data_IF_461932244630
#
_entry.id   IF_461932244630
#
_cell.length_a   1.000
_cell.length_b   1.000
_cell.length_c   1.000
_cell.angle_alpha   90.00
_cell.angle_beta   90.00
_cell.angle_gamma   90.00
#
_symmetry.space_group_name_H-M   'P 1'
#
loop_
_entity.id
_entity.type
_entity.pdbx_description
1 polymer ?
#
# COMPACT_ATOMS: atom_id res chain seq x y z
N UNK A 1 -1.15 -58.38 39.03
CA UNK A 1 -1.21 -58.61 37.99
C UNK A 1 -1.75 -57.54 36.52
N UNK A 2 -0.92 -56.82 36.40
CA UNK A 2 -1.60 -55.50 35.43
C UNK A 2 -0.20 -55.14 34.77
N UNK A 3 0.04 -55.10 33.42
CA UNK A 3 0.94 -54.97 32.29
C UNK A 3 1.78 -53.80 32.25
N UNK A 4 2.56 -53.69 32.58
CA UNK A 4 3.39 -52.38 32.19
C UNK A 4 4.04 -52.81 31.23
N UNK A 5 3.85 -51.57 30.20
CA UNK A 5 3.95 -51.21 28.87
C UNK A 5 5.05 -50.30 28.53
N UNK A 6 6.03 -50.18 27.55
CA UNK A 6 6.87 -49.87 27.68
C UNK A 6 6.68 -48.62 26.06
N UNK A 7 7.50 -47.22 26.64
CA UNK A 7 7.81 -46.35 25.39
C UNK A 7 9.03 -46.02 26.01
N UNK A 8 9.93 -46.71 24.57
CA UNK A 8 11.22 -46.22 24.31
C UNK A 8 11.83 -44.94 24.15
N UNK A 9 12.38 -43.80 24.26
CA UNK A 9 12.90 -42.49 23.60
C UNK A 9 14.09 -43.18 23.11
N UNK A 10 14.11 -42.41 21.85
CA UNK A 10 15.54 -42.76 20.83
C UNK A 10 15.28 -41.31 20.20
N UNK A 11 16.13 -40.61 20.28
CA UNK A 11 17.29 -39.55 19.99
C UNK A 11 17.15 -38.71 18.76
N UNK A 12 16.43 -37.52 18.62
CA UNK A 12 17.51 -36.31 17.41
C UNK A 12 16.83 -36.44 16.36
N UNK A 13 16.20 -35.46 15.87
CA UNK A 13 16.15 -34.88 14.57
C UNK A 13 17.28 -34.10 14.11
N UNK A 14 17.52 -34.98 12.52
CA UNK A 14 18.39 -34.00 11.24
C UNK A 14 17.24 -34.13 10.16
N UNK A 15 17.14 -32.50 10.19
CA UNK A 15 16.02 -32.31 9.63
C UNK A 15 16.92 -31.34 8.63
N UNK A 16 17.25 -32.17 7.94
CA UNK A 16 18.71 -31.19 6.88
C UNK A 16 18.14 -29.95 6.49
N UNK A 17 18.85 -28.34 6.72
CA UNK A 17 17.98 -27.37 5.71
C UNK A 17 18.14 -27.46 4.73
N UNK A 18 17.06 -27.96 4.04
CA UNK A 18 16.89 -26.91 2.69
C UNK A 18 16.67 -25.87 2.48
N UNK A 19 17.60 -25.12 1.56
CA UNK A 19 17.81 -23.93 1.42
C UNK A 19 16.51 -23.93 0.43
N UNK A 20 15.65 -22.84 0.67
CA UNK A 20 14.13 -22.69 -0.17
C UNK A 20 14.56 -23.22 -1.96
N UNK A 21 13.63 -24.42 -1.63
CA UNK A 21 12.91 -24.50 -3.58
C UNK A 21 12.25 -23.38 -3.78
N UNK A 22 12.35 -22.88 -4.64
CA UNK A 22 11.20 -22.28 -5.18
C UNK A 22 9.77 -23.09 -5.37
N UNK A 23 9.15 -23.03 -4.99
CA UNK A 23 7.66 -23.48 -5.56
C UNK A 23 7.11 -22.88 -6.68
N UNK A 24 7.16 -22.04 -7.16
CA UNK A 24 6.68 -21.00 -8.39
C UNK A 24 7.70 -21.42 -9.52
N UNK A 25 6.69 -21.09 -10.68
CA UNK A 25 8.14 -20.94 -11.44
C UNK A 25 8.34 -20.08 -13.24
N UNK A 26 8.85 -19.70 -13.94
CA UNK A 26 8.66 -18.61 -14.69
C UNK A 26 7.71 -18.64 -15.24
N UNK A 27 6.68 -18.89 -15.51
CA UNK A 27 5.00 -18.80 -15.65
C UNK A 27 4.40 -17.55 -15.49
N UNK A 28 4.36 -18.45 -13.80
CA UNK A 28 3.90 -17.66 -12.74
C UNK A 28 4.80 -17.78 -11.49
N UNK A 29 5.59 -16.47 -11.63
CA UNK A 29 6.77 -16.29 -10.75
C UNK A 29 7.10 -15.95 -9.74
N UNK A 30 5.65 -15.44 -8.72
CA UNK A 30 5.86 -14.56 -7.81
C UNK A 30 5.01 -15.14 -6.81
N UNK A 31 5.09 -15.81 -5.55
CA UNK A 31 4.65 -16.41 -4.64
C UNK A 31 4.15 -15.54 -3.82
N UNK A 32 2.32 -15.45 -3.27
CA UNK A 32 1.58 -15.30 -2.44
C UNK A 32 0.97 -16.49 -1.87
N UNK A 33 0.70 -16.21 -0.29
CA UNK A 33 -0.09 -16.72 0.34
C UNK A 33 -0.61 -18.40 0.18
N UNK A 34 0.20 -18.88 -0.49
CA UNK A 34 0.14 -20.69 -0.91
C UNK A 34 0.30 -20.64 -2.70
N UNK A 35 -0.12 -19.67 -3.18
CA UNK A 35 -0.16 -19.62 -4.41
C UNK A 35 0.75 -18.86 -5.31
N UNK A 36 0.94 -18.85 -7.03
CA UNK A 36 1.69 -18.47 -8.07
C UNK A 36 1.35 -17.85 -9.14
N UNK A 37 1.64 -16.41 -9.23
CA UNK A 37 0.76 -15.43 -10.38
C UNK A 37 1.95 -15.09 -10.94
N UNK A 38 1.52 -14.09 -12.09
CA UNK A 38 2.59 -13.03 -12.38
C UNK A 38 2.04 -11.55 -12.65
N UNK A 39 0.35 -11.61 -12.30
CA UNK A 39 0.18 -10.30 -11.96
C UNK A 39 0.40 -9.55 -10.89
N UNK A 40 0.14 -8.08 -11.27
CA UNK A 40 0.70 -7.03 -9.94
C UNK A 40 -0.22 -8.06 -7.98
N UNK A 41 -1.40 -7.93 -8.16
CA UNK A 41 -1.60 -8.95 -7.14
C UNK A 41 -1.34 -10.11 -6.13
N UNK A 42 0.24 -10.39 -6.91
CA UNK A 42 1.06 -11.19 -6.73
C UNK A 42 2.45 -10.80 -6.44
N UNK A 43 2.82 -9.73 -7.32
CA UNK A 43 4.43 -9.37 -7.93
C UNK A 43 4.70 -8.06 -7.00
N UNK A 44 3.47 -7.53 -6.83
CA UNK A 44 4.19 -6.10 -5.42
C UNK A 44 4.82 -6.68 -4.89
N UNK A 45 6.26 -5.52 -4.33
CA UNK A 45 7.03 -5.94 -3.98
C UNK A 45 6.61 -6.63 -2.27
N UNK A 46 5.61 -5.42 -1.55
CA UNK A 46 4.83 -5.93 -0.39
C UNK A 46 3.91 -7.01 -0.22
N UNK A 47 3.53 -7.63 -1.25
CA UNK A 47 2.82 -8.88 -1.07
C UNK A 47 3.40 -10.03 -1.95
N UNK A 48 4.51 -9.43 -2.28
CA UNK A 48 5.26 -11.26 -3.04
C UNK A 48 7.05 -11.56 -2.08
N UNK A 49 6.70 -13.17 -1.76
CA UNK A 49 7.61 -13.92 -1.43
C UNK A 49 8.32 -13.91 -1.61
N UNK A 50 9.70 -13.27 -1.85
CA UNK A 50 10.84 -13.32 -2.59
C UNK A 50 11.90 -14.53 -2.54
N UNK A 51 11.10 -15.82 -1.21
CA UNK A 51 12.30 -17.02 -0.93
C UNK A 51 11.77 -18.00 -1.43
N UNK A 52 9.85 -18.28 -1.88
CA UNK A 52 9.04 -19.15 -2.42
C UNK A 52 9.16 -18.93 -3.68
N UNK A 53 9.32 -17.39 -4.25
CA UNK A 53 9.02 -17.44 -5.78
C UNK A 53 10.37 -18.11 -6.79
N UNK A 54 10.12 -18.18 -7.40
CA UNK A 54 10.50 -18.59 -9.24
C UNK A 54 12.00 -17.70 -8.77
N UNK A 55 12.39 -16.91 -8.45
CA UNK A 55 14.00 -16.42 -8.15
C UNK A 55 14.08 -15.24 -7.37
N UNK A 56 15.02 -14.87 -6.94
CA UNK A 56 15.55 -13.21 -6.19
C UNK A 56 14.63 -12.34 -6.83
N UNK A 57 14.49 -12.16 -8.18
CA UNK A 57 14.24 -11.26 -8.91
C UNK A 57 12.53 -11.56 -9.35
N UNK A 58 12.42 -12.32 -9.15
CA UNK A 58 10.23 -12.67 -9.04
C UNK A 58 9.46 -11.39 -8.97
N UNK A 59 9.80 -11.08 -7.73
CA UNK A 59 9.03 -10.00 -7.10
C UNK A 59 9.42 -8.35 -7.86
N UNK A 60 8.66 -7.84 -8.33
CA UNK A 60 8.57 -6.15 -8.54
C UNK A 60 9.70 -5.71 -7.48
N UNK A 61 10.07 -4.72 -7.79
CA UNK A 61 11.24 -4.16 -6.74
C UNK A 61 10.21 -2.35 -5.94
N UNK A 62 10.48 -1.87 -5.38
CA UNK A 62 9.56 -0.71 -5.01
C UNK A 62 10.31 0.04 -6.29
N UNK A 63 9.68 0.82 -6.23
CA UNK A 63 9.71 2.54 -7.21
C UNK A 63 10.71 2.97 -6.04
N UNK A 64 10.14 3.25 -5.23
CA UNK A 64 10.54 4.21 -3.88
C UNK A 64 9.24 5.34 -3.79
N UNK A 65 10.02 6.21 -2.76
CA UNK A 65 8.87 7.28 -2.42
C UNK A 65 8.71 8.00 -3.69
N UNK A 66 7.65 8.73 -4.27
CA UNK A 66 7.40 10.03 -5.17
C UNK A 66 7.03 10.97 -4.31
N UNK A 67 7.75 12.13 -4.55
CA UNK A 67 6.91 13.52 -3.69
C UNK A 67 5.93 13.82 -5.00
N UNK A 68 4.68 13.87 -4.41
CA UNK A 68 3.38 14.18 -5.60
C UNK A 68 2.47 14.55 -4.98
N UNK A 69 1.14 15.88 -5.36
CA UNK A 69 -0.03 15.80 -5.43
C UNK A 69 -0.90 14.99 -6.17
N UNK A 70 -2.06 14.28 -5.40
CA UNK A 70 -3.02 13.37 -6.57
C UNK A 70 -4.33 14.32 -6.51
N UNK A 71 -5.06 14.87 -7.41
CA UNK A 71 -6.57 15.26 -6.84
C UNK A 71 -7.40 14.67 -7.83
N UNK A 72 -7.06 13.63 -8.19
CA UNK A 72 -8.09 12.35 -8.84
C UNK A 72 -8.93 13.10 -10.01
N UNK A 73 -7.84 13.97 -10.86
CA UNK A 73 -8.30 14.48 -11.68
C UNK A 73 -8.68 13.10 -13.20
N UNK A 74 -7.98 12.38 -13.41
CA UNK A 74 -7.89 11.23 -13.79
C UNK A 74 -9.09 9.99 -13.59
N UNK A 75 -9.78 9.16 -14.45
CA UNK A 75 -9.86 7.78 -14.08
C UNK A 75 -8.45 6.74 -14.36
N UNK A 76 -7.24 7.34 -14.67
CA UNK A 76 -6.08 6.29 -14.40
C UNK A 76 -5.31 6.69 -12.92
N UNK A 77 -5.95 7.61 -12.36
CA UNK A 77 -4.94 8.04 -11.11
C UNK A 77 -5.51 6.54 -9.73
N UNK A 78 -6.33 5.91 -10.10
CA UNK A 78 -7.15 4.95 -9.22
C UNK A 78 -7.48 3.76 -10.04
N UNK A 79 -6.55 2.55 -9.81
CA UNK A 79 -7.59 1.54 -10.74
C UNK A 79 -7.19 -0.13 -10.05
N UNK A 80 -8.13 -0.94 -10.88
CA UNK A 80 -8.08 -2.13 -10.37
C UNK A 80 -6.40 -2.97 -10.45
N UNK A 81 -5.59 -3.59 -9.25
CA UNK A 81 -4.44 -4.06 -9.45
C UNK A 81 -4.25 -4.89 -10.48
N UNK A 82 -4.97 -5.38 -10.95
CA UNK A 82 -5.25 -6.41 -11.90
C UNK A 82 -4.92 -5.45 -13.53
N UNK A 83 -4.92 -4.50 -13.14
CA UNK A 83 -4.82 -3.68 -14.15
C UNK A 83 -3.48 -2.94 -14.65
N UNK A 84 -2.66 -3.24 -13.66
CA UNK A 84 -1.44 -2.58 -13.34
C UNK A 84 -0.48 -2.74 -14.02
N UNK A 85 0.14 -2.41 -14.56
CA UNK A 85 1.60 -2.30 -15.69
C UNK A 85 3.05 -2.23 -15.31
N UNK A 86 3.23 -1.79 -13.51
CA UNK A 86 4.07 -1.23 -12.84
C UNK A 86 4.73 0.11 -12.85
N UNK A 87 4.04 0.95 -13.67
CA UNK A 87 4.22 2.31 -13.91
C UNK A 87 3.11 3.39 -12.76
N UNK A 88 4.47 3.72 -11.55
CA UNK A 88 3.30 4.77 -10.58
C UNK A 88 3.36 6.03 -10.79
N UNK A 89 3.70 6.59 -12.09
CA UNK A 89 3.99 7.69 -12.39
C UNK A 89 2.16 7.85 -13.56
N UNK A 90 1.63 7.08 -13.45
CA UNK A 90 0.42 6.85 -14.25
C UNK A 90 -0.56 6.55 -13.39
N UNK A 91 -0.79 5.65 -12.39
CA UNK A 91 -1.60 5.14 -11.70
C UNK A 91 -0.72 5.12 -10.55
N UNK A 92 -1.74 5.89 -9.68
CA UNK A 92 -1.19 6.83 -8.60
C UNK A 92 -1.29 5.62 -7.62
N UNK A 93 -2.89 5.04 -7.72
CA UNK A 93 -3.28 4.31 -6.39
C UNK A 93 -3.90 2.76 -6.93
N UNK A 94 -4.10 1.80 -6.27
CA UNK A 94 -4.55 0.41 -6.63
C UNK A 94 -5.38 -0.32 -5.59
N UNK A 95 -7.09 -0.56 -6.18
CA UNK A 95 -7.91 -1.41 -6.00
C UNK A 95 -7.08 -2.85 -5.61
N UNK A 96 -7.40 -3.40 -4.20
CA UNK A 96 -6.86 -4.64 -4.33
C UNK A 96 -7.34 -5.49 -3.77
N UNK A 97 -9.50 -5.51 -4.37
CA UNK A 97 -9.65 -6.37 -3.89
C UNK A 97 -10.68 -6.37 -5.53
N UNK A 98 -11.76 -7.87 -5.36
CA UNK A 98 -12.29 -7.81 -7.17
C UNK A 98 -13.49 -8.52 -5.73
N UNK A 99 -14.53 -7.79 -6.15
CA UNK A 99 -14.68 -6.73 -6.83
C UNK A 99 -14.76 -5.34 -6.79
N UNK A 100 -13.85 -4.79 -7.50
CA UNK A 100 -13.28 -3.46 -7.54
C UNK A 100 -14.70 -2.69 -7.06
N UNK A 101 -14.02 -1.75 -5.45
CA UNK A 101 -15.19 -0.75 -5.31
C UNK A 101 -14.47 0.29 -5.11
N UNK A 102 -13.34 0.35 -5.46
CA UNK A 102 -13.14 2.19 -6.18
C UNK A 102 -13.07 2.64 -7.64
N UNK A 103 -13.21 3.93 -7.47
CA UNK A 103 -12.88 4.81 -8.03
C UNK A 103 -12.91 5.97 -8.51
N UNK A 104 -12.33 6.49 -9.47
CA UNK A 104 -12.31 7.97 -9.50
C UNK A 104 -13.83 8.62 -9.96
N UNK A 105 -14.33 9.27 -9.31
CA UNK A 105 -15.67 10.26 -9.53
C UNK A 105 -15.78 11.96 -8.89
N UNK A 106 -16.02 12.55 -9.98
CA UNK A 106 -16.20 14.30 -9.89
C UNK A 106 -14.76 14.42 -9.09
N UNK A 107 -13.63 14.80 -9.41
CA UNK A 107 -12.42 14.92 -8.57
C UNK A 107 -11.90 14.32 -7.09
N UNK A 108 -12.70 12.82 -6.76
CA UNK A 108 -12.34 12.41 -5.69
C UNK A 108 -11.93 10.86 -6.54
N UNK A 109 -11.29 9.98 -4.93
CA UNK A 109 -11.17 8.75 -5.29
C UNK A 109 -12.37 8.12 -4.32
N UNK A 110 -13.04 7.79 -4.81
CA UNK A 110 -14.52 6.74 -3.84
C UNK A 110 -14.14 5.74 -3.56
N UNK A 111 -14.05 5.22 -2.31
CA UNK A 111 -14.10 4.33 -2.00
C UNK A 111 -15.50 3.82 -1.35
N UNK A 112 -16.25 2.47 -1.68
CA UNK A 112 -17.27 2.23 -1.71
C UNK A 112 -17.96 0.87 -0.98
N UNK A 113 -18.43 0.84 -0.41
CA UNK A 113 -18.90 -0.26 0.62
C UNK A 113 -20.47 -1.02 0.13
N UNK A 114 -20.60 -2.23 -0.58
CA UNK A 114 -21.77 -2.82 -0.89
C UNK A 114 -22.23 -3.50 -0.42
N UNK A 115 -23.53 -3.70 -0.06
CA UNK A 115 -24.30 -5.31 0.45
C UNK A 115 -23.55 -6.58 -0.26
N UNK A 116 -22.87 -7.03 0.26
CA UNK A 116 -22.75 -8.81 -0.15
C UNK A 116 -23.72 -9.72 0.89
N UNK A 117 -24.97 -9.71 0.31
CA UNK A 117 -26.08 -10.40 0.49
C UNK A 117 -26.01 -11.91 0.64
N UNK A 118 -25.05 -12.62 -0.35
CA UNK A 118 -24.79 -14.02 0.18
C UNK A 118 -23.76 -14.36 1.12
N UNK A 119 -23.16 -13.16 2.56
CA UNK A 119 -22.35 -13.37 2.92
C UNK A 119 -23.32 -12.60 4.50
N UNK A 120 -24.08 -12.17 4.25
CA UNK A 120 -24.83 -10.67 5.13
C UNK A 120 -24.10 -10.04 5.50
N UNK A 121 -23.31 -9.42 4.85
CA UNK A 121 -22.41 -8.23 5.67
C UNK A 121 -21.92 -7.02 4.53
N UNK A 122 -21.44 -6.03 4.40
CA UNK A 122 -20.33 -5.08 3.46
C UNK A 122 -19.50 -5.86 2.94
N UNK A 123 -19.42 -5.52 1.27
CA UNK A 123 -17.81 -5.89 0.65
C UNK A 123 -17.49 -4.36 0.66
N UNK A 124 -16.29 -4.24 1.42
CA UNK A 124 -15.30 -2.84 1.55
C UNK A 124 -14.72 -2.85 0.05
N UNK A 125 -13.76 -1.92 0.14
CA UNK A 125 -12.71 -1.27 -0.37
C UNK A 125 -11.05 -1.13 -0.13
N UNK A 126 -10.28 -0.99 -0.83
CA UNK A 126 -8.87 -0.74 0.05
C UNK A 126 -8.39 -0.49 -1.63
N UNK A 127 -7.54 1.43 -1.22
CA UNK A 127 -6.96 1.41 -2.28
C UNK A 127 -5.36 1.92 -1.98
N UNK A 128 -4.57 1.39 -2.25
CA UNK A 128 -3.16 1.29 -1.56
C UNK A 128 -1.74 2.47 -2.70
N UNK A 129 -1.32 3.07 -2.51
CA UNK A 129 -0.90 3.85 -3.34
C UNK A 129 0.67 3.05 -4.32
N UNK A 130 0.74 3.23 -5.39
CA UNK A 130 1.57 2.68 -6.19
C UNK A 130 3.09 2.86 -5.57
N UNK A 131 3.74 3.87 -5.56
CA UNK A 131 5.06 3.87 -4.80
C UNK A 131 4.26 3.95 -3.72
N UNK A 132 6.09 3.75 -2.39
CA UNK A 132 6.37 3.62 -1.10
C UNK A 132 6.50 4.76 -0.21
N UNK A 133 6.90 4.57 1.18
CA UNK A 133 7.05 5.87 1.36
C UNK A 133 8.14 5.32 2.67
N UNK A 134 9.49 6.07 3.28
CA UNK A 134 10.24 5.14 4.07
C UNK A 134 10.23 6.85 5.09
N UNK A 135 9.70 7.00 5.66
CA UNK A 135 9.67 8.57 6.53
C UNK A 135 9.71 9.84 5.36
N UNK A 136 8.79 10.92 5.78
CA UNK A 136 8.27 11.80 4.95
C UNK A 136 6.48 12.38 5.86
N UNK A 137 5.94 13.16 4.86
CA UNK A 137 4.97 13.61 5.46
C UNK A 137 3.62 13.43 4.38
N UNK A 138 2.19 12.92 4.81
CA UNK A 138 1.05 12.50 4.05
C UNK A 138 0.13 13.10 4.97
N UNK A 139 -0.56 14.03 3.53
CA UNK A 139 -1.74 14.54 4.18
C UNK A 139 -2.72 14.34 2.87
N UNK A 140 -4.16 13.83 3.75
CA UNK A 140 -4.82 13.49 2.91
C UNK A 140 -6.27 14.15 3.01
N UNK A 141 -6.95 14.98 2.14
CA UNK A 141 -8.41 15.97 2.16
C UNK A 141 -9.28 14.42 2.37
N UNK A 142 -9.99 14.33 3.38
CA UNK A 142 -10.89 13.37 3.19
C UNK A 142 -12.21 13.64 4.02
N UNK A 143 -13.59 13.04 3.36
CA UNK A 143 -14.65 13.17 4.17
C UNK A 143 -15.27 11.36 3.99
N UNK A 144 -15.49 11.23 5.17
CA UNK A 144 -15.65 9.77 5.90
C UNK A 144 -17.42 9.24 5.47
N UNK A 145 -16.95 7.52 5.93
CA UNK A 145 -18.15 7.38 4.92
C UNK A 145 -19.51 7.28 5.46
N UNK A 146 -19.92 7.53 6.87
CA UNK A 146 -21.15 7.33 7.67
C UNK A 146 -21.23 7.73 9.13
N UNK A 147 -22.30 8.05 9.63
CA UNK A 147 -22.71 8.49 11.19
C UNK A 147 -23.34 6.76 11.47
N UNK A 148 -23.26 5.77 10.70
CA UNK A 148 -23.66 4.29 10.77
C UNK A 148 -22.72 3.11 11.81
N UNK A 149 -23.50 2.72 12.23
CA UNK A 149 -22.71 1.53 13.48
C UNK A 149 -22.24 0.63 12.50
N UNK A 150 -20.85 0.35 12.68
CA UNK A 150 -20.00 -0.36 12.40
C UNK A 150 -19.10 -0.34 10.87
N UNK A 151 -19.69 0.81 10.15
CA UNK A 151 -18.71 0.79 9.06
C UNK A 151 -17.69 1.95 9.62
N UNK A 152 -16.28 0.96 8.89
CA UNK A 152 -15.64 1.94 9.76
C UNK A 152 -14.64 2.69 7.84
N UNK A 153 -14.04 3.68 8.32
CA UNK A 153 -12.78 4.79 7.05
C UNK A 153 -12.03 4.19 7.88
N UNK A 154 -10.59 4.32 7.01
CA UNK A 154 -9.38 4.12 7.52
C UNK A 154 -8.52 5.00 6.21
N UNK A 155 -7.75 5.53 6.80
CA UNK A 155 -6.25 5.62 6.32
C UNK A 155 -4.90 5.74 7.02
N UNK A 156 -4.22 4.85 6.48
CA UNK A 156 -3.06 3.72 7.36
C UNK A 156 -1.70 3.79 6.39
N UNK A 157 -0.44 4.31 7.31
CA UNK A 157 0.76 3.94 6.49
C UNK A 157 1.14 2.30 7.05
N UNK A 158 1.10 1.63 6.15
CA UNK A 158 1.52 0.02 6.58
C UNK A 158 2.47 -0.42 5.57
N UNK A 159 3.16 -1.57 6.27
CA UNK A 159 4.01 -2.43 5.43
C UNK A 159 3.63 -4.04 5.59
N UNK A 160 2.98 -4.57 4.47
CA UNK A 160 2.05 -5.78 4.69
C UNK A 160 2.91 -7.03 5.36
N UNK A 161 4.21 -7.30 4.87
CA UNK A 161 5.33 -8.07 5.15
C UNK A 161 5.61 -8.18 6.92
N UNK A 162 6.15 -6.93 7.23
CA UNK A 162 6.44 -6.78 8.72
C UNK A 162 5.11 -6.33 9.41
N UNK A 163 4.21 -5.78 8.94
CA UNK A 163 2.89 -5.24 9.80
C UNK A 163 3.77 -3.77 10.95
N UNK A 164 4.48 -2.91 10.31
CA UNK A 164 4.60 -1.84 11.21
C UNK A 164 3.81 -0.69 10.02
N UNK A 165 2.64 0.06 11.37
CA UNK A 165 2.06 0.68 10.92
C UNK A 165 1.79 1.53 11.84
N UNK A 166 0.89 2.96 10.85
CA UNK A 166 0.34 3.93 11.91
C UNK A 166 -0.67 4.61 10.77
N UNK A 167 -2.27 4.93 11.64
CA UNK A 167 -3.37 4.92 11.05
C UNK A 167 -4.07 5.60 11.85
N UNK A 168 -4.89 7.13 10.86
CA UNK A 168 -5.78 7.14 11.14
C UNK A 168 -7.35 6.47 10.66
N UNK A 169 -7.98 6.24 11.92
CA UNK A 169 -9.68 5.65 11.70
C UNK A 169 -10.53 5.48 12.42
N UNK A 170 -11.92 6.17 11.37
CA UNK A 170 -13.26 6.86 11.68
C UNK A 170 -13.97 5.75 11.70
N UNK A 171 -14.91 5.47 13.06
CA UNK A 171 -16.11 4.73 13.30
C UNK A 171 -17.26 5.21 13.50
N UNK A 172 -18.61 5.14 12.34
CA UNK A 172 -19.46 5.60 12.06
C UNK A 172 -20.35 5.72 13.60
N UNK A 173 -20.13 4.60 14.49
CA UNK A 173 -20.83 5.13 15.52
C UNK A 173 -20.56 5.81 16.90
N UNK A 174 -19.08 6.53 16.11
CA UNK A 174 -18.40 7.83 16.98
C UNK A 174 -17.94 8.65 15.86
N UNK A 175 -19.05 9.39 15.56
CA UNK A 175 -18.75 10.30 14.24
C UNK A 175 -17.85 11.39 14.91
N UNK A 176 -18.10 12.11 15.60
CA UNK A 176 -17.45 13.24 16.49
C UNK A 176 -16.14 13.09 16.60
N UNK A 177 -15.01 12.23 16.37
CA UNK A 177 -13.71 11.77 16.56
C UNK A 177 -13.33 10.95 15.66
N UNK A 178 -12.15 11.59 15.43
CA UNK A 178 -10.67 10.46 14.63
C UNK A 178 -9.99 9.78 16.01
N UNK A 179 -10.11 8.20 15.34
CA UNK A 179 -8.96 7.69 16.28
C UNK A 179 -7.39 7.62 15.32
N UNK A 180 -6.39 7.13 16.44
CA UNK A 180 -5.33 7.34 16.20
C UNK A 180 -4.39 6.17 16.70
N UNK A 181 -3.70 5.24 16.03
CA UNK A 181 -2.96 3.99 16.40
C UNK A 181 -1.76 4.28 15.68
N UNK A 182 -1.22 2.75 16.48
CA UNK A 182 0.09 2.33 15.37
C UNK A 182 0.52 1.04 15.85
N UNK A 183 0.75 0.08 15.11
CA UNK A 183 1.30 -1.38 15.35
C UNK A 183 3.32 -1.05 15.03
N UNK A 184 4.07 -2.10 15.82
CA UNK A 184 5.14 -2.17 15.20
C UNK A 184 5.24 -3.62 15.53
N UNK A 185 5.68 -4.69 13.99
CA UNK A 185 5.82 -6.01 13.52
C UNK A 185 4.40 -6.77 14.10
N UNK A 186 3.38 -6.56 13.63
CA UNK A 186 2.39 -7.07 14.20
C UNK A 186 1.88 -7.41 15.63
N UNK A 187 2.62 -6.39 16.79
CA UNK A 187 2.11 -6.70 18.16
C UNK A 187 1.12 -5.71 18.32
N UNK A 188 0.13 -6.62 18.04
CA UNK A 188 -1.08 -6.13 18.69
C UNK A 188 -1.54 -6.00 19.63
N UNK A 189 -1.74 -4.23 19.92
CA UNK A 189 -1.73 -3.58 21.59
C UNK A 189 -2.81 -2.52 21.06
N UNK A 190 -3.72 -3.34 21.66
CA UNK A 190 -5.14 -2.19 21.85
C UNK A 190 -5.28 -0.88 22.99
N UNK A 191 -4.17 -1.23 23.65
CA UNK A 191 -3.98 0.33 24.56
C UNK A 191 -3.07 1.57 23.77
N UNK A 192 -2.48 1.51 22.78
CA UNK A 192 -2.08 2.35 22.07
C UNK A 192 -2.90 3.53 21.23
N UNK A 193 -4.59 3.13 21.15
CA UNK A 193 -5.25 3.95 20.25
C UNK A 193 -5.60 4.99 21.40
N UNK A 194 -5.30 6.38 20.49
CA UNK A 194 -5.87 7.79 21.07
C UNK A 194 -6.84 8.21 20.00
N UNK A 195 -8.34 8.75 20.60
CA UNK A 195 -9.27 9.09 19.85
C UNK A 195 -9.01 11.03 20.11
N UNK A 196 -9.47 11.72 19.09
CA UNK A 196 -9.52 13.09 19.09
C UNK A 196 -10.81 13.68 18.56
N UNK A 197 -11.35 13.97 19.36
CA UNK A 197 -12.79 14.85 19.47
C UNK A 197 -13.11 16.65 18.55
N UNK A 198 -13.99 15.83 17.59
CA UNK A 198 -14.00 16.93 16.57
C UNK A 198 -15.17 17.21 15.68
N UNK A 199 -15.22 18.06 14.95
CA UNK A 199 -16.82 18.21 14.03
C UNK A 199 -17.25 16.72 13.39
N UNK A 200 -18.48 16.23 12.88
CA UNK A 200 -18.76 15.08 12.01
C UNK A 200 -17.79 15.12 11.05
N UNK A 201 -17.29 14.24 11.01
CA UNK A 201 -16.26 13.82 10.00
C UNK A 201 -16.66 13.27 8.86
N UNK A 202 -18.00 12.92 8.54
CA UNK A 202 -18.71 12.64 7.69
C UNK A 202 -19.54 13.78 6.64
N UNK A 203 -19.67 14.76 7.44
CA UNK A 203 -20.72 16.06 7.20
C UNK A 203 -19.41 16.99 5.83
N UNK A 204 -18.34 16.97 6.45
CA UNK A 204 -17.06 18.05 5.97
C UNK A 204 -16.01 17.46 5.39
N UNK A 205 -15.57 18.00 4.52
CA UNK A 205 -13.83 17.58 4.35
C UNK A 205 -12.61 17.89 5.24
N UNK A 206 -11.76 17.01 6.09
CA UNK A 206 -10.78 17.88 6.83
C UNK A 206 -9.68 17.31 6.14
N UNK A 207 -8.38 17.94 6.32
CA UNK A 207 -6.98 17.58 6.10
C UNK A 207 -6.40 16.74 7.15
N UNK A 208 -6.11 15.25 7.06
CA UNK A 208 -5.66 14.89 7.63
C UNK A 208 -4.03 14.41 7.88
N UNK A 209 -3.25 14.63 8.66
CA UNK A 209 -1.68 14.18 8.25
C UNK A 209 -0.78 13.66 9.38
N UNK A 210 -0.52 12.25 8.50
CA UNK A 210 0.91 11.80 8.80
C UNK A 210 2.60 12.33 9.11
N UNK A 211 2.86 12.91 9.58
CA UNK A 211 4.30 13.00 9.22
C UNK A 211 4.94 12.32 10.42
N UNK A 212 6.07 11.93 9.68
CA UNK A 212 6.40 10.44 10.14
C UNK A 212 7.71 10.22 9.82
N UNK A 213 8.96 10.28 10.52
CA UNK A 213 10.35 10.30 10.78
C UNK A 213 11.07 9.61 11.71
N UNK A 214 12.39 9.08 11.46
CA UNK A 214 13.31 8.47 12.51
C UNK A 214 12.86 8.36 13.93
N UNK A 215 12.79 9.76 14.23
CA UNK A 215 12.96 10.08 15.91
C UNK A 215 11.03 10.23 16.34
N UNK A 216 9.97 10.87 15.14
CA UNK A 216 9.08 10.84 15.94
C UNK A 216 7.65 10.21 14.78
N UNK A 217 6.62 10.16 14.78
CA UNK A 217 5.39 10.57 14.12
C UNK A 217 4.44 11.55 14.78
N UNK A 218 3.77 12.19 13.81
CA UNK A 218 3.03 13.33 14.97
C UNK A 218 1.86 13.27 13.74
N UNK A 219 0.32 13.29 14.41
CA UNK A 219 -0.68 13.24 13.57
C UNK A 219 -1.69 14.45 13.57
N UNK A 220 -2.27 15.21 12.81
CA UNK A 220 -2.39 16.45 12.14
C UNK A 220 -4.08 16.26 11.85
N UNK A 221 -4.79 17.23 12.37
CA UNK A 221 -6.35 17.48 11.80
C UNK A 221 -6.13 19.05 11.30
N UNK A 222 -6.48 19.17 10.08
CA UNK A 222 -6.85 20.91 10.07
C UNK A 222 -4.91 21.42 9.94
N UNK A 223 -4.05 20.37 10.22
CA UNK A 223 -2.45 21.37 10.31
C UNK A 223 -2.69 21.49 11.72
N UNK A 224 -3.52 20.74 12.70
CA UNK A 224 -3.06 21.30 14.00
C UNK A 224 -2.39 20.05 14.46
N UNK A 225 -1.74 19.91 15.07
CA UNK A 225 -0.84 18.54 15.94
C UNK A 225 -2.37 18.07 16.37
N UNK A 226 -2.38 16.74 16.69
CA UNK A 226 -3.52 16.43 18.20
C UNK A 226 -2.36 15.20 18.45
N UNK A 227 -1.87 14.77 18.11
CA UNK A 227 -1.08 13.71 19.06
C UNK A 227 0.59 13.32 18.48
N UNK A 228 1.79 13.52 19.24
CA UNK A 228 2.72 13.15 18.73
C UNK A 228 2.81 11.61 19.54
N UNK A 229 4.00 11.00 19.20
CA UNK A 229 4.77 9.68 19.28
C UNK A 229 6.45 9.64 19.32
N UNK A 230 7.03 9.82 20.18
CA UNK A 230 8.40 9.85 20.19
C UNK A 230 9.01 8.52 20.13
N UNK A 231 9.69 8.15 19.40
CA UNK A 231 10.49 7.00 19.14
C UNK A 231 11.25 6.34 20.47
N UNK A 232 12.02 7.53 21.03
CA UNK A 232 12.49 7.46 22.66
C UNK A 232 11.39 6.58 23.44
N UNK A 233 9.57 7.27 23.23
CA UNK A 233 8.99 6.63 24.47
C UNK A 233 8.56 5.39 24.32
N UNK A 234 8.94 4.49 23.11
CA UNK A 234 8.54 3.53 22.49
C UNK A 234 9.39 2.05 22.80
N UNK A 235 10.49 2.51 23.96
CA UNK A 235 11.57 1.59 24.16
C UNK A 235 10.83 0.40 25.54
N UNK A 236 10.82 -0.98 24.91
CA UNK A 236 10.47 -2.01 25.65
C UNK A 236 11.57 -2.36 26.49
N UNK A 237 12.00 -2.38 27.66
CA UNK A 237 12.90 -2.71 28.40
C UNK A 237 13.27 -4.49 27.98
N UNK A 238 11.70 -5.22 28.65
CA UNK A 238 12.16 -6.49 28.17
C UNK A 238 12.78 -7.31 27.30
N UNK A 239 12.55 -6.38 26.07
CA UNK A 239 12.48 -6.55 24.72
C UNK A 239 13.95 -6.23 24.25
N UNK A 240 14.79 -5.07 25.01
CA UNK A 240 15.10 -3.92 24.53
C UNK A 240 15.34 -3.02 23.24
N UNK A 241 13.95 -2.95 22.32
CA UNK A 241 14.12 -2.85 21.29
C UNK A 241 12.76 -1.47 21.42
N UNK A 242 13.05 -0.40 20.56
CA UNK A 242 11.86 0.51 20.22
C UNK A 242 10.88 -0.23 19.58
N UNK A 243 9.59 -0.14 19.68
CA UNK A 243 8.41 -0.88 19.30
C UNK A 243 7.81 0.61 18.67
N UNK A 244 8.69 0.64 17.34
CA UNK A 244 8.61 2.20 16.48
C UNK A 244 8.03 1.51 15.24
N UNK A 245 7.17 1.69 14.16
CA UNK A 245 7.31 1.52 12.89
C UNK A 245 8.47 2.64 11.96
N UNK A 246 9.39 1.66 11.40
CA UNK A 246 10.76 2.20 10.84
C UNK A 246 10.60 1.13 9.61
N UNK A 247 9.67 0.40 9.07
CA UNK A 247 9.69 -0.35 7.64
C UNK A 247 9.28 0.33 6.36
N UNK A 248 9.78 0.68 5.25
CA UNK A 248 9.55 1.03 4.01
C UNK A 248 7.70 0.62 3.72
N UNK A 249 6.72 1.51 3.85
CA UNK A 249 5.77 1.19 3.45
C UNK A 249 4.90 1.72 2.33
N UNK A 250 3.72 1.32 2.37
CA UNK A 250 2.47 2.10 1.27
C UNK A 250 1.50 3.01 2.25
N UNK A 251 0.90 3.94 1.44
CA UNK A 251 -0.42 4.72 1.89
C UNK A 251 -1.60 3.88 1.45
N UNK A 252 -2.33 3.95 2.41
CA UNK A 252 -3.92 3.13 1.91
C UNK A 252 -4.73 3.88 2.47
N UNK A 253 -5.73 3.50 1.42
CA UNK A 253 -7.22 4.11 2.47
C UNK A 253 -8.31 2.96 2.32
N UNK A 254 -9.21 2.89 3.41
CA UNK A 254 -10.09 2.01 3.33
C UNK A 254 -11.59 2.50 3.34
N UNK A 255 -12.54 1.34 3.40
CA UNK A 255 -13.64 1.76 4.15
C UNK A 255 -14.15 0.13 3.96
N UNK A 256 -14.62 -0.37 5.41
CA UNK A 256 -14.97 -1.87 5.59
C UNK A 256 -16.18 -1.78 6.76
N UNK A 257 -16.39 -3.02 7.03
CA UNK A 257 -17.63 -3.52 7.61
C UNK A 257 -17.13 -4.06 9.10
N UNK A 258 -17.28 -3.45 10.11
CA UNK A 258 -16.87 -4.02 11.76
C UNK A 258 -17.78 -4.37 11.55
N UNK A 259 -18.57 -3.88 12.11
CA UNK A 259 -20.22 -4.28 12.90
C UNK A 259 -20.64 -6.25 12.29
N UNK A 260 -20.66 -6.15 11.14
CA UNK A 260 -20.63 -7.73 10.50
C UNK A 260 -18.93 -8.65 10.44
N UNK A 261 -18.34 -7.93 10.94
CA UNK A 261 -16.44 -8.62 11.12
C UNK A 261 -16.65 -9.75 11.59
N UNK A 262 -17.65 -10.44 12.51
CA UNK A 262 -17.67 -11.72 13.33
C UNK A 262 -16.47 -12.04 14.29
N UNK A 263 -15.83 -10.67 14.80
CA UNK A 263 -14.92 -10.98 15.92
C UNK A 263 -15.43 -9.55 16.73
N UNK A 264 -15.75 -10.68 18.21
CA UNK A 264 -16.38 -9.56 19.04
C UNK A 264 -16.01 -8.34 19.41
N UNK A 265 -14.49 -8.48 20.03
CA UNK A 265 -14.04 -6.87 20.16
C UNK A 265 -14.31 -5.63 19.52
N UNK A 266 -14.15 -6.14 17.69
CA UNK A 266 -13.94 -5.35 16.61
C UNK A 266 -15.25 -4.56 16.28
N UNK A 267 -16.69 -5.62 16.79
CA UNK A 267 -17.91 -5.23 16.96
C UNK A 267 -18.75 -4.58 17.78
N UNK A 268 -17.54 -4.46 18.98
CA UNK A 268 -17.71 -3.84 20.55
C UNK A 268 -17.66 -2.39 20.07
N UNK A 269 -16.57 -2.68 19.55
CA UNK A 269 -15.52 -1.15 19.09
C UNK A 269 -16.36 -0.48 17.97
N UNK A 270 -16.40 -0.53 16.81
CA UNK A 270 -17.14 -0.37 15.71
C UNK A 270 -18.40 -0.11 15.66
N UNK A 271 -19.18 -1.22 16.68
CA UNK A 271 -20.77 -0.78 16.69
C UNK A 271 -21.60 -2.23 15.93
N UNK A 272 -22.14 -3.06 16.88
CA UNK A 272 -23.08 -3.85 16.25
C UNK A 272 -24.49 -4.19 15.83
N UNK A 273 -25.32 -4.17 14.82
CA UNK A 273 -24.60 -4.85 13.66
C UNK A 273 -24.33 -3.42 12.67
N UNK A 274 -23.60 -3.46 11.34
CA UNK A 274 -23.72 -2.70 10.42
C UNK A 274 -25.16 -2.74 10.01
N UNK A 275 -25.95 -1.33 10.26
CA UNK A 275 -26.97 -1.18 9.41
C UNK A 275 -27.23 -1.52 8.06
N UNK A 276 -28.04 -2.99 6.70
CA UNK A 276 -27.80 -2.91 5.64
C UNK A 276 -29.34 -3.14 5.14
N UNK A 277 -29.54 -2.55 4.67
CA UNK A 277 -30.58 -3.01 2.73
C UNK A 277 -30.21 -3.34 1.79
N UNK A 278 -30.17 -3.91 0.78
CA UNK A 278 -29.82 -4.89 -0.77
C UNK A 278 -29.51 -3.89 -1.57
N UNK A 279 -29.88 -2.07 -1.45
CA UNK A 279 -29.67 -0.96 -1.94
C UNK A 279 -29.05 -0.12 -0.43
N UNK A 280 -28.31 -0.91 0.00
CA UNK A 280 -27.71 0.21 0.62
C UNK A 280 -25.98 0.34 0.45
N UNK A 281 -24.98 1.44 0.19
CA UNK A 281 -23.99 1.78 -0.32
C UNK A 281 -23.54 3.17 1.06
N UNK A 282 -22.36 2.62 1.26
CA UNK A 282 -21.21 3.36 2.42
C UNK A 282 -20.26 3.99 1.02
N UNK A 283 -19.90 5.17 1.28
CA UNK A 283 -19.22 5.98 0.26
C UNK A 283 -17.70 6.69 1.52
N UNK A 284 -16.69 6.42 1.62
CA UNK A 284 -15.97 7.10 1.82
C UNK A 284 -15.23 8.09 0.65
N UNK A 285 -14.46 9.50 0.89
CA UNK A 285 -14.29 10.48 -0.14
C UNK A 285 -12.86 11.06 0.18
N UNK A 286 -12.14 10.68 -0.53
CA UNK A 286 -10.23 11.39 -0.53
C UNK A 286 -10.38 12.38 -2.18
N UNK A 287 -10.66 13.25 -1.44
CA UNK A 287 -10.95 14.91 -2.62
C UNK A 287 -8.92 14.80 -3.33
N UNK A 288 -8.14 14.49 -2.03
CA UNK A 288 -7.07 14.84 -2.66
C UNK A 288 -6.00 13.90 -1.72
N UNK A 289 -4.93 13.53 -2.11
CA UNK A 289 -3.20 13.13 -1.61
C UNK A 289 -2.13 14.02 -2.09
N UNK A 290 -1.40 14.70 -0.52
CA UNK A 290 -0.04 14.95 -1.01
C UNK A 290 1.02 13.98 -0.31
N UNK A 291 1.92 13.69 -1.00
CA UNK A 291 2.82 13.02 -0.39
C UNK A 291 4.59 13.89 -0.34
N UNK A 292 5.39 13.81 0.73
CA UNK A 292 6.26 14.69 0.63
C UNK A 292 7.55 13.81 1.25
N UNK A 293 7.99 13.31 0.23
CA UNK A 293 9.20 12.24 0.77
C UNK A 293 10.39 12.79 1.87
N UNK A 294 10.38 12.07 3.03
CA UNK A 294 11.88 12.81 3.60
C UNK A 294 13.19 12.62 2.56
N UNK A 295 13.65 13.78 2.83
CA UNK A 295 15.56 13.89 2.45
C UNK A 295 14.53 14.32 0.66
N UNK A 296 13.87 14.28 0.15
CA UNK A 296 13.30 14.66 -1.49
C UNK A 296 13.22 16.68 -1.15
N UNK A 297 14.30 17.26 -1.62
CA UNK A 297 14.18 18.81 -2.35
C UNK A 297 12.91 18.96 -2.91
N UNK A 298 11.62 19.21 -2.76
CA UNK A 298 11.14 19.68 -3.96
C UNK A 298 11.45 21.16 -4.85
N UNK A 299 11.56 20.09 -6.45
CA UNK A 299 11.72 21.36 -7.12
C UNK A 299 10.54 21.36 -7.92
N UNK A 300 9.79 22.37 -8.31
CA UNK A 300 8.87 22.44 -9.38
C UNK A 300 9.37 22.55 -10.37
N UNK A 301 9.38 22.17 -11.10
CA UNK A 301 9.33 21.85 -13.34
C UNK A 301 9.12 23.31 -13.33
N UNK A 302 9.56 24.32 -13.20
CA UNK A 302 9.14 25.66 -13.54
C UNK A 302 10.23 26.04 -15.11
N UNK A 303 9.10 26.50 -15.69
CA UNK A 303 9.03 26.60 -16.88
C UNK A 303 9.91 28.58 -17.81
N UNK A 304 11.50 28.08 -17.72
CA UNK A 304 12.11 29.43 -17.99
C UNK A 304 12.71 29.28 -19.30
N UNK A 305 12.38 30.46 -19.88
CA UNK A 305 12.57 30.99 -21.14
C UNK A 305 14.30 30.46 -21.94
N UNK A 306 14.78 30.25 -22.82
CA UNK A 306 16.03 30.23 -23.23
C UNK A 306 16.91 31.64 -23.67
N UNK A 307 17.90 32.07 -23.12
CA UNK A 307 18.77 32.84 -23.76
C UNK A 307 19.41 32.76 -24.82
N UNK A 308 19.81 33.63 -25.49
CA UNK A 308 20.56 33.73 -27.14
C UNK A 308 22.50 34.05 -26.86
N UNK A 309 22.85 32.93 -27.71
CA UNK A 309 24.15 33.96 -28.31
C UNK A 309 25.29 33.27 -27.27
N UNK A 310 26.51 33.25 -27.70
CA UNK A 310 27.17 32.96 -29.22
C UNK A 310 28.53 32.49 -29.65
N UNK A 311 28.69 32.20 -30.69
CA UNK A 311 29.84 31.89 -31.15
C UNK A 311 30.81 30.84 -31.36
N UNK A 312 31.98 30.60 -32.07
CA UNK A 312 32.36 29.25 -32.78
C UNK A 312 34.03 29.64 -33.49
N UNK A 313 34.68 29.11 -33.09
CA UNK A 313 34.75 28.66 -34.62
C UNK A 313 35.69 26.62 -34.71
N UNK A 314 35.35 26.33 -35.68
CA UNK A 314 35.97 25.87 -36.57
C UNK A 314 37.26 25.05 -37.11
N UNK A 315 36.98 23.75 -37.96
CA UNK A 315 38.29 22.80 -38.32
C UNK A 315 38.18 21.44 -37.96
N UNK A 316 37.73 20.13 -38.67
CA UNK A 316 38.23 20.60 -40.32
C UNK A 316 37.83 19.06 -40.33
N UNK A 317 37.92 18.82 -41.89
CA UNK A 317 38.03 16.97 -42.18
C UNK A 317 37.43 15.84 -42.86
N UNK A 318 36.99 15.37 -43.32
CA UNK A 318 36.75 13.98 -43.38
C UNK A 318 37.94 13.58 -44.41
N UNK A 319 38.30 11.65 -45.18
CA UNK A 319 37.19 10.78 -45.17
C UNK A 319 37.28 9.43 -44.35
N UNK A 320 36.04 8.56 -44.62
CA UNK A 320 35.49 7.81 -45.44
C UNK A 320 36.48 6.70 -46.64
N UNK A 321 35.88 5.28 -46.45
CA UNK A 321 35.59 4.50 -47.13
C UNK A 321 34.30 3.32 -46.56
N UNK A 322 33.64 2.94 -47.01
CA UNK A 322 33.20 2.27 -48.77
C UNK A 322 33.74 0.84 -48.74
N UNK A 323 32.48 0.36 -48.56
CA UNK A 323 32.60 -1.44 -48.67
C UNK A 323 31.25 -2.15 -48.73
N UNK A 324 30.78 -3.11 -49.59
CA UNK A 324 29.71 -3.99 -49.77
C UNK A 324 29.92 -5.47 -50.32
N UNK A 325 29.39 -6.11 -51.06
CA UNK A 325 27.75 -6.50 -51.48
C UNK A 325 27.06 -8.22 -51.55
N UNK A 326 26.23 -8.15 -52.10
CA UNK A 326 24.57 -8.03 -52.13
C UNK A 326 23.87 -9.68 -52.10
N UNK A 327 22.90 -9.26 -51.93
CA UNK A 327 21.66 -10.50 -51.79
C UNK A 327 21.73 -12.05 -50.72
N UNK A 328 20.95 -12.17 -50.06
CA UNK A 328 19.44 -12.69 -50.61
C UNK A 328 18.90 -13.77 -50.88
N UNK A 329 17.75 -14.45 -51.33
CA UNK A 329 17.32 -14.80 -50.14
C UNK A 329 16.68 -15.99 -49.34
N UNK A 330 16.32 -16.31 -48.02
CA UNK A 330 15.47 -17.32 -47.89
C UNK A 330 14.63 -17.43 -46.66
N UNK A 331 13.35 -18.43 -46.69
CA UNK A 331 11.98 -17.84 -45.73
C UNK A 331 11.58 -18.92 -44.94
N UNK A 332 11.80 -18.69 -43.62
CA UNK A 332 11.13 -19.31 -42.87
C UNK A 332 10.89 -17.87 -41.71
N UNK A 333 9.63 -17.82 -40.64
CA UNK A 333 9.76 -17.22 -39.23
C UNK A 333 9.98 -17.77 -38.14
N UNK A 334 11.24 -17.32 -37.54
CA UNK A 334 11.67 -17.74 -36.25
C UNK A 334 10.51 -17.36 -34.97
N UNK A 335 10.09 -17.71 -34.06
CA UNK A 335 9.38 -16.96 -32.77
C UNK A 335 10.69 -16.05 -31.97
N UNK A 336 9.82 -14.66 -31.44
CA UNK A 336 10.53 -14.44 -31.00
C UNK A 336 11.78 -14.44 -29.85
N UNK A 337 12.69 -14.51 -29.61
CA UNK A 337 13.51 -14.43 -28.46
C UNK A 337 13.58 -13.07 -28.09
N UNK A 338 12.90 -12.88 -26.42
CA UNK A 338 12.77 -11.68 -26.22
C UNK A 338 14.64 -11.32 -25.13
N UNK A 339 15.03 -10.41 -25.64
CA UNK A 339 16.07 -9.99 -24.77
C UNK A 339 16.01 -8.93 -23.75
N UNK A 340 16.46 -9.33 -22.74
CA UNK A 340 16.73 -8.14 -21.20
C UNK A 340 16.63 -6.96 -22.39
N UNK A 341 16.65 -5.52 -21.74
CA UNK A 341 17.25 -4.18 -21.41
C UNK A 341 17.74 -3.79 -20.70
N UNK A 342 18.93 -2.70 -20.99
CA UNK A 342 19.01 -1.53 -19.77
C UNK A 342 18.01 -0.70 -19.98
#
# INVERSE_FOLDING_TARGET
>A
MKITSIVTAAALSLASSVMGQSTCNEFSPCFREGYCDSSAMFCLWDLCDPVKSYNSTSCWQPEGCISQTVNFDSSSDAVAINSYQGNPQTNKFLSVFEPNNVAVENGNMVLKMTYDAPNNKGFGATAKASSTIHYGRVTARIKTASVATGVVTSFIIINEQTGDEIDFEWVGKDPAQVQTNYYYQKELDYTKMTAYSMADTSAEYHDYTIDWSEDRIVWLVDNQPIRELKRQDTFDPQSNVYKYPTSESRVSFGIWDGGNSGAQGTQEWSGYPTPWTPSTVYQAFVDSVTIECAGGSSKPSDGGEQPTGSEQPTGGEQPSETGKDSEAPSSAPEPPKCRPRN
#
